data_IF_807558392904
#
_entry.id   IF_807558392904
#
_cell.length_a   1.000
_cell.length_b   1.000
_cell.length_c   1.000
_cell.angle_alpha   90.00
_cell.angle_beta   90.00
_cell.angle_gamma   90.00
#
_symmetry.space_group_name_H-M   'P 1'
#
loop_
_entity.id
_entity.type
_entity.pdbx_description
1 polymer ?
#
# COMPACT_ATOMS: atom_id res chain seq x y z
N UNK A 1 7.95 0.98 -17.48
CA UNK A 1 7.35 0.92 -16.12
C UNK A 1 7.53 0.66 -14.69
N UNK A 2 7.66 1.21 -13.65
CA UNK A 2 8.27 0.46 -12.51
C UNK A 2 7.36 -0.83 -11.88
N UNK A 3 8.24 -1.39 -11.55
CA UNK A 3 7.71 -2.67 -10.62
C UNK A 3 6.85 -2.37 -9.63
N UNK A 4 6.16 -3.05 -9.51
CA UNK A 4 5.04 -3.02 -8.19
C UNK A 4 4.13 -3.87 -8.01
N UNK A 5 4.62 -5.15 -8.18
CA UNK A 5 4.29 -6.40 -7.76
C UNK A 5 4.61 -6.83 -6.37
N UNK A 6 5.55 -6.17 -5.87
CA UNK A 6 6.09 -6.17 -4.69
C UNK A 6 5.36 -5.49 -3.30
N UNK A 7 3.96 -3.97 -4.10
CA UNK A 7 3.66 -3.65 -3.38
C UNK A 7 2.63 -4.08 -2.78
N UNK A 8 1.65 -4.23 -1.18
CA UNK A 8 0.57 -4.68 -1.11
C UNK A 8 -0.58 -3.57 -1.72
N UNK A 9 -1.57 -4.39 -2.25
CA UNK A 9 -2.64 -3.35 -2.50
C UNK A 9 -3.32 -2.47 -1.20
N UNK A 10 -4.02 -1.93 -1.82
CA UNK A 10 -4.60 -0.91 -0.46
C UNK A 10 -5.75 -0.04 -1.45
N UNK A 11 -6.50 -0.21 -0.54
CA UNK A 11 -7.71 1.80 -1.04
C UNK A 11 -6.73 2.60 -0.87
N UNK A 12 -7.29 3.30 -2.66
CA UNK A 12 -6.20 4.86 -2.86
C UNK A 12 -8.04 5.88 -3.22
N UNK A 13 -7.50 6.80 -3.41
CA UNK A 13 -8.59 7.79 -3.75
C UNK A 13 -7.60 8.54 -4.09
N UNK A 14 -7.59 9.33 -5.53
CA UNK A 14 -7.13 10.51 -5.85
C UNK A 14 -8.45 11.71 -6.17
N UNK A 15 -8.38 13.07 -5.97
CA UNK A 15 -9.16 14.09 -6.50
C UNK A 15 -8.11 14.79 -7.06
N UNK A 16 -8.28 15.38 -8.40
CA UNK A 16 -7.60 16.48 -9.39
C UNK A 16 -8.65 17.64 -9.57
N UNK A 17 -8.20 18.99 -9.68
CA UNK A 17 -8.70 19.30 -10.40
C UNK A 17 -8.06 20.00 -12.40
N UNK A 18 -9.25 20.60 -12.84
CA UNK A 18 -8.86 21.96 -14.20
C UNK A 18 -9.44 22.66 -13.93
N UNK A 19 -9.26 23.66 -14.03
CA UNK A 19 -9.93 25.11 -14.31
C UNK A 19 -10.29 25.47 -15.74
N UNK A 20 -11.32 25.64 -16.52
CA UNK A 20 -11.32 26.45 -17.80
C UNK A 20 -12.14 27.36 -17.33
N UNK A 21 -11.14 28.50 -18.43
CA UNK A 21 -11.91 29.69 -18.14
C UNK A 21 -12.68 30.39 -19.18
N UNK A 22 -13.83 31.11 -19.15
CA UNK A 22 -14.27 31.21 -20.70
C UNK A 22 -15.22 32.73 -20.56
N UNK A 23 -15.84 32.97 -21.24
CA UNK A 23 -16.68 34.41 -20.63
C UNK A 23 -17.93 33.93 -20.51
N UNK A 24 -18.51 34.70 -19.90
CA UNK A 24 -19.58 34.88 -18.89
C UNK A 24 -21.00 34.41 -19.48
N UNK A 25 -21.14 34.56 -20.91
CA UNK A 25 -22.66 34.02 -21.87
C UNK A 25 -22.20 32.58 -22.03
N UNK A 26 -20.61 31.95 -22.24
CA UNK A 26 -20.72 30.53 -22.46
C UNK A 26 -20.77 29.96 -21.21
N UNK A 27 -20.21 30.26 -20.07
CA UNK A 27 -20.47 29.82 -18.59
C UNK A 27 -22.29 30.13 -18.71
N UNK A 28 -23.25 30.75 -19.00
CA UNK A 28 -24.16 30.47 -18.98
C UNK A 28 -25.37 29.38 -19.72
N UNK A 29 -24.14 29.20 -21.00
CA UNK A 29 -24.73 28.39 -22.18
C UNK A 29 -24.53 26.67 -21.21
N UNK A 30 -23.43 26.73 -20.55
CA UNK A 30 -22.94 25.28 -20.05
C UNK A 30 -24.20 25.04 -18.56
N UNK A 31 -24.86 26.40 -17.99
CA UNK A 31 -25.76 26.54 -17.20
C UNK A 31 -27.13 25.66 -17.10
N UNK A 32 -27.12 26.08 -18.85
CA UNK A 32 -28.54 25.66 -19.66
C UNK A 32 -28.68 24.17 -19.99
N UNK A 33 -27.45 23.66 -20.19
CA UNK A 33 -27.21 22.55 -21.07
C UNK A 33 -27.39 22.86 -22.42
N UNK A 34 -27.14 23.67 -22.98
CA UNK A 34 -27.56 24.44 -24.33
C UNK A 34 -26.95 24.63 -25.59
N UNK A 35 -25.42 24.02 -25.52
CA UNK A 35 -24.50 24.68 -26.89
C UNK A 35 -25.07 23.97 -28.17
N UNK A 36 -24.24 24.44 -28.79
CA UNK A 36 -24.68 23.34 -30.32
C UNK A 36 -24.75 22.11 -30.42
N UNK A 37 -23.97 21.91 -29.40
CA UNK A 37 -23.54 19.96 -29.76
C UNK A 37 -24.06 19.28 -28.38
N UNK A 38 -24.72 20.36 -27.86
CA UNK A 38 -25.67 19.52 -26.44
C UNK A 38 -25.40 19.94 -24.94
N UNK A 39 -26.03 19.02 -23.88
CA UNK A 39 -25.22 19.23 -22.47
C UNK A 39 -23.68 18.81 -22.38
N UNK A 40 -22.84 19.76 -22.51
CA UNK A 40 -21.54 19.91 -22.26
C UNK A 40 -21.13 18.96 -21.20
N UNK A 41 -21.65 19.55 -20.23
CA UNK A 41 -21.23 18.78 -18.67
C UNK A 41 -21.44 17.86 -18.74
N UNK A 42 -22.60 16.84 -19.33
CA UNK A 42 -23.42 15.47 -19.24
C UNK A 42 -22.11 15.24 -20.45
N UNK A 43 -22.16 15.71 -21.47
CA UNK A 43 -20.89 15.05 -22.47
C UNK A 43 -19.65 15.36 -21.62
N UNK A 44 -18.72 16.06 -20.86
CA UNK A 44 -17.73 15.83 -20.76
C UNK A 44 -17.77 14.94 -19.21
N UNK A 45 -18.51 15.06 -18.12
CA UNK A 45 -18.21 13.80 -17.29
C UNK A 45 -18.41 12.39 -17.97
N UNK A 46 -19.13 12.44 -18.86
CA UNK A 46 -18.98 10.47 -19.87
C UNK A 46 -17.27 10.77 -20.29
N UNK A 47 -16.76 11.81 -20.38
CA UNK A 47 -15.47 11.68 -21.18
C UNK A 47 -14.58 12.06 -20.29
N UNK A 48 -14.58 12.53 -19.24
CA UNK A 48 -14.10 12.13 -18.18
C UNK A 48 -13.66 11.31 -17.17
N UNK A 49 -14.52 9.94 -17.54
CA UNK A 49 -14.76 8.82 -16.70
C UNK A 49 -14.26 8.06 -17.54
N UNK A 50 -14.26 7.73 -18.98
CA UNK A 50 -13.45 7.58 -20.16
C UNK A 50 -12.42 7.34 -20.06
N UNK A 51 -11.53 8.47 -19.77
CA UNK A 51 -9.97 8.93 -19.49
C UNK A 51 -9.45 8.27 -18.32
N UNK A 52 -10.36 8.34 -17.34
CA UNK A 52 -9.67 7.78 -16.19
C UNK A 52 -9.69 6.23 -17.05
N UNK A 53 -10.69 5.48 -17.27
CA UNK A 53 -9.89 4.06 -17.43
C UNK A 53 -9.49 4.07 -18.44
N UNK A 54 -8.94 4.56 -19.42
CA UNK A 54 -8.43 4.05 -20.17
C UNK A 54 -6.61 5.19 -19.81
N UNK A 55 -6.49 5.56 -19.04
CA UNK A 55 -5.04 6.65 -18.38
C UNK A 55 -3.76 5.36 -18.63
N UNK A 56 -3.79 4.38 -18.66
CA UNK A 56 -2.85 3.55 -19.07
C UNK A 56 -2.37 3.32 -20.62
N UNK A 57 -3.44 3.69 -21.50
CA UNK A 57 -3.56 3.63 -22.78
C UNK A 57 -2.95 4.97 -23.45
N UNK A 58 -3.41 5.97 -22.44
CA UNK A 58 -2.76 7.34 -22.95
C UNK A 58 -1.43 7.70 -22.10
N UNK A 59 -0.75 7.87 -21.52
CA UNK A 59 0.01 7.86 -20.44
C UNK A 59 1.04 6.39 -20.28
N UNK A 60 2.09 6.89 -21.47
CA UNK A 60 2.01 4.94 -21.71
C UNK A 60 3.09 4.58 -20.07
N UNK A 61 3.70 5.04 -19.75
CA UNK A 61 4.28 4.56 -18.55
C UNK A 61 3.57 4.11 -17.16
N UNK A 62 2.17 4.71 -16.95
CA UNK A 62 0.83 4.02 -16.07
C UNK A 62 0.66 2.65 -15.94
N UNK A 63 0.54 2.25 -14.84
CA UNK A 63 0.08 0.81 -14.95
C UNK A 63 -1.45 0.71 -15.07
N UNK A 64 -1.92 -0.35 -16.17
CA UNK A 64 -3.57 -0.71 -16.02
C UNK A 64 -4.30 -1.03 -14.86
N UNK A 65 -5.23 -0.46 -14.27
CA UNK A 65 -5.66 -0.33 -13.09
C UNK A 65 -6.82 -0.31 -12.87
N UNK A 66 -7.87 -1.49 -12.19
CA UNK A 66 -9.50 -1.29 -12.07
C UNK A 66 -9.40 -0.21 -11.06
N UNK A 67 -10.60 0.64 -12.30
CA UNK A 67 -10.97 1.81 -11.20
C UNK A 67 -12.70 1.28 -10.80
N UNK A 68 -12.82 1.36 -9.71
CA UNK A 68 -14.18 0.71 -8.66
C UNK A 68 -14.72 2.29 -8.49
N UNK A 69 -14.38 3.34 -8.68
CA UNK A 69 -15.23 4.58 -8.82
C UNK A 69 -14.44 5.80 -9.72
N UNK A 70 -15.01 6.30 -10.82
CA UNK A 70 -14.89 7.56 -11.47
C UNK A 70 -15.57 8.52 -11.91
N UNK A 71 -15.74 9.78 -11.12
CA UNK A 71 -16.47 10.51 -11.15
C UNK A 71 -16.06 12.33 -11.19
N UNK A 72 -16.93 13.06 -12.17
CA UNK A 72 -16.27 14.29 -12.12
C UNK A 72 -17.80 15.51 -11.88
N UNK A 73 -17.36 16.26 -10.89
CA UNK A 73 -18.36 17.68 -11.22
C UNK A 73 -17.73 18.54 -11.03
N UNK A 74 -18.84 19.57 -11.30
CA UNK A 74 -18.53 21.47 -11.78
C UNK A 74 -18.75 21.99 -10.65
N UNK A 75 -17.99 22.86 -10.67
CA UNK A 75 -18.78 24.29 -9.68
C UNK A 75 -18.43 25.66 -10.98
N UNK A 76 -19.65 26.20 -11.45
CA UNK A 76 -19.53 26.90 -12.02
C UNK A 76 -19.71 28.46 -11.43
N UNK A 77 -18.54 29.05 -11.97
CA UNK A 77 -18.41 30.59 -11.40
C UNK A 77 -18.96 31.48 -12.65
N UNK A 78 -18.62 32.84 -12.73
CA UNK A 78 -18.94 34.07 -13.32
C UNK A 78 -18.26 33.95 -14.93
N UNK A 79 -16.78 33.64 -14.64
CA UNK A 79 -15.88 33.23 -15.75
C UNK A 79 -15.42 32.50 -15.99
N UNK A 80 -15.61 31.10 -15.03
CA UNK A 80 -14.75 29.61 -15.25
C UNK A 80 -15.76 28.40 -15.14
N UNK A 81 -15.12 27.44 -14.87
CA UNK A 81 -15.46 26.20 -14.32
C UNK A 81 -14.57 25.77 -14.26
N UNK A 82 -14.67 25.02 -12.63
CA UNK A 82 -13.62 24.41 -12.14
C UNK A 82 -14.16 23.38 -12.39
N UNK A 83 -13.56 21.80 -12.58
CA UNK A 83 -13.72 20.65 -12.94
C UNK A 83 -13.17 19.97 -11.86
N UNK A 84 -13.92 19.34 -10.66
CA UNK A 84 -12.89 18.29 -10.01
C UNK A 84 -13.64 16.81 -10.77
N UNK A 85 -12.41 15.91 -10.55
CA UNK A 85 -12.34 14.58 -10.99
C UNK A 85 -11.97 13.91 -9.35
N UNK A 86 -13.00 12.87 -9.28
CA UNK A 86 -12.29 11.81 -7.73
C UNK A 86 -12.27 10.43 -8.76
N UNK A 87 -11.09 10.04 -8.33
CA UNK A 87 -10.83 8.04 -9.08
C UNK A 87 -10.39 7.45 -7.50
N UNK A 88 -11.23 6.11 -7.54
CA UNK A 88 -10.94 5.69 -6.30
C UNK A 88 -10.49 3.77 -6.92
N UNK A 89 -9.87 3.64 -6.43
CA UNK A 89 -8.89 1.81 -6.81
C UNK A 89 -9.10 1.01 -5.43
N UNK A 90 -8.79 0.07 -5.32
CA UNK A 90 -8.10 -1.22 -4.48
C UNK A 90 -6.92 -1.57 -5.42
N UNK A 91 -5.59 -1.06 -5.02
CA UNK A 91 -4.29 -1.65 -6.09
C UNK A 91 -3.42 -1.31 -5.51
N UNK A 92 -1.92 -1.81 -6.29
CA UNK A 92 -0.69 -1.66 -5.73
C UNK A 92 -0.43 -0.31 -5.78
N UNK A 93 -0.42 1.11 -6.68
CA UNK A 93 -0.38 2.12 -6.93
C UNK A 93 -1.28 2.80 -6.73
N UNK A 94 -1.19 4.16 -6.88
CA UNK A 94 -1.93 5.39 -6.68
C UNK A 94 -3.00 5.47 -8.04
N UNK A 95 -4.05 6.24 -7.93
CA UNK A 95 -4.96 6.65 -8.79
C UNK A 95 -4.72 8.08 -9.55
N UNK A 96 -3.30 8.89 -9.33
CA UNK A 96 -3.24 10.27 -9.03
C UNK A 96 -2.95 11.00 -11.18
N UNK A 97 -2.47 9.91 -11.74
CA UNK A 97 -2.96 9.89 -12.77
C UNK A 97 -4.06 10.30 -13.47
N UNK A 98 -4.96 8.79 -13.16
CA UNK A 98 -6.28 8.91 -13.57
C UNK A 98 -7.51 10.03 -13.44
N UNK A 99 -6.85 10.23 -11.75
CA UNK A 99 -8.58 11.65 -11.55
C UNK A 99 -7.66 12.50 -12.33
N UNK A 100 -6.37 12.70 -12.72
CA UNK A 100 -5.89 14.32 -13.56
C UNK A 100 -5.86 14.16 -14.74
N UNK A 101 -5.88 12.70 -15.89
CA UNK A 101 -6.56 12.45 -16.91
C UNK A 101 -7.92 12.89 -17.04
N UNK A 102 -8.85 12.57 -16.04
CA UNK A 102 -10.43 12.80 -16.33
C UNK A 102 -10.74 14.00 -15.54
N UNK A 103 -9.97 14.76 -14.80
CA UNK A 103 -10.24 16.21 -14.80
C UNK A 103 -9.89 17.61 -16.33
N UNK A 104 -8.75 16.78 -16.89
CA UNK A 104 -8.35 17.38 -17.85
C UNK A 104 -8.75 17.00 -19.30
N UNK A 105 -8.94 15.90 -19.82
CA UNK A 105 -9.55 15.29 -20.55
C UNK A 105 -11.87 16.37 -20.76
N UNK A 106 -12.38 15.77 -19.41
CA UNK A 106 -13.46 16.74 -19.40
C UNK A 106 -13.01 18.44 -19.31
N UNK A 107 -12.47 18.73 -19.32
CA UNK A 107 -12.23 20.47 -19.29
C UNK A 107 -12.00 20.45 -21.02
N UNK A 108 -10.90 19.67 -21.56
CA UNK A 108 -10.96 19.93 -22.85
C UNK A 108 -12.39 19.66 -24.17
N UNK A 109 -13.07 18.85 -23.08
CA UNK A 109 -14.35 18.14 -23.99
C UNK A 109 -15.07 19.04 -23.76
N UNK A 110 -15.65 20.21 -22.53
CA UNK A 110 -15.93 21.51 -22.43
C UNK A 110 -15.69 22.40 -23.21
N UNK A 111 -14.12 22.56 -23.52
CA UNK A 111 -13.29 23.36 -24.36
C UNK A 111 -13.70 23.32 -26.07
N UNK A 112 -14.13 21.91 -26.20
CA UNK A 112 -14.90 22.06 -27.90
C UNK A 112 -16.09 21.96 -28.19
N UNK A 113 -16.63 21.97 -27.10
CA UNK A 113 -18.30 22.21 -26.81
C UNK A 113 -18.66 23.76 -26.59
N UNK A 114 -17.54 24.63 -26.42
CA UNK A 114 -17.65 26.11 -26.28
C UNK A 114 -17.02 26.74 -27.19
N UNK A 115 -16.27 26.45 -28.13
CA UNK A 115 -15.09 27.28 -28.90
C UNK A 115 -15.83 27.39 -30.37
N UNK A 116 -16.97 26.79 -30.18
CA UNK A 116 -18.02 27.98 -31.55
C UNK A 116 -18.60 29.39 -31.06
N UNK A 117 -18.36 29.69 -29.36
CA UNK A 117 -19.35 30.53 -29.28
C UNK A 117 -18.42 31.64 -28.43
N UNK A 118 -17.23 31.45 -28.42
CA UNK A 118 -16.19 32.70 -28.18
C UNK A 118 -14.81 32.63 -29.16
N UNK A 119 -14.15 33.60 -28.78
CA UNK A 119 -12.75 33.87 -29.60
C UNK A 119 -11.62 33.18 -28.68
N UNK A 120 -11.03 32.64 -29.91
CA UNK A 120 -10.09 31.32 -29.05
C UNK A 120 -9.23 32.11 -27.64
N UNK A 121 -8.72 32.55 -27.51
CA UNK A 121 -8.20 34.04 -26.70
C UNK A 121 -8.86 33.75 -25.77
N UNK A 122 -10.31 33.94 -25.82
CA UNK A 122 -11.32 33.89 -24.52
C UNK A 122 -11.35 32.88 -23.55
N UNK A 123 -11.01 31.57 -24.21
CA UNK A 123 -11.20 30.09 -23.45
C UNK A 123 -10.02 29.88 -23.70
N UNK A 124 -9.52 29.40 -22.68
CA UNK A 124 -8.28 28.48 -22.05
C UNK A 124 -8.36 27.89 -20.30
N UNK A 125 -7.92 26.39 -20.56
CA UNK A 125 -7.24 25.94 -19.46
C UNK A 125 -6.15 26.07 -18.51
N UNK A 126 -6.57 26.18 -17.57
CA UNK A 126 -5.31 26.23 -16.17
C UNK A 126 -5.52 25.29 -15.54
N UNK A 127 -4.42 25.55 -14.17
CA UNK A 127 -4.35 25.15 -12.98
C UNK A 127 -4.80 23.45 -12.74
N UNK A 128 -4.28 22.52 -13.77
CA UNK A 128 -4.56 21.00 -13.75
C UNK A 128 -3.85 20.59 -12.53
N UNK A 129 -4.07 20.01 -11.24
CA UNK A 129 -3.73 19.73 -10.45
C UNK A 129 -3.88 18.72 -9.23
N UNK A 130 -3.60 18.25 -8.60
CA UNK A 130 -3.52 17.05 -7.52
C UNK A 130 -4.52 17.72 -6.46
N UNK A 131 -5.43 17.86 -5.85
CA UNK A 131 -6.33 18.23 -4.42
C UNK A 131 -5.94 17.39 -3.76
N UNK A 132 -6.05 16.18 -3.33
CA UNK A 132 -5.80 15.20 -2.47
C UNK A 132 -5.62 13.78 -2.73
N UNK A 133 -4.76 13.07 -2.25
CA UNK A 133 -4.97 11.39 -2.38
C UNK A 133 -4.85 11.08 -1.33
N UNK A 134 -5.34 9.71 -1.02
CA UNK A 134 -5.40 8.65 0.07
C UNK A 134 -4.47 7.36 -0.18
N UNK A 135 -4.35 6.51 0.85
CA UNK A 135 -3.61 5.65 0.61
C UNK A 135 -2.40 5.33 0.48
N UNK A 136 -1.98 4.20 0.23
CA UNK A 136 0.25 4.07 -0.45
C UNK A 136 0.89 4.24 1.03
N UNK A 137 1.69 4.59 0.37
CA UNK A 137 3.44 4.22 1.23
C UNK A 137 3.36 5.99 2.18
N UNK A 138 2.53 6.77 1.67
CA UNK A 138 2.48 8.51 2.56
C UNK A 138 1.11 8.38 3.69
N UNK A 139 0.43 7.08 3.49
CA UNK A 139 -0.64 7.35 4.43
C UNK A 139 -0.21 6.10 5.29
N UNK A 140 0.12 4.68 4.86
CA UNK A 140 0.42 4.12 6.02
C UNK A 140 1.94 3.83 6.46
N UNK A 141 2.59 4.30 7.45
CA UNK A 141 3.90 4.85 8.19
C UNK A 141 4.22 3.29 7.69
N UNK A 142 5.97 2.82 7.46
CA UNK A 142 6.71 1.97 7.30
C UNK A 142 7.81 2.04 8.10
N UNK A 143 7.79 2.86 9.14
CA UNK A 143 9.06 3.71 10.14
C UNK A 143 8.58 3.92 11.23
N UNK A 144 9.38 3.38 12.03
CA UNK A 144 8.83 3.99 13.71
C UNK A 144 8.91 4.87 13.55
N UNK A 145 8.42 5.77 15.13
CA UNK A 145 8.81 6.85 15.30
C UNK A 145 9.36 7.09 16.51
N UNK A 146 9.99 6.26 17.03
CA UNK A 146 10.98 5.44 17.78
C UNK A 146 11.55 4.60 17.80
N UNK A 147 13.31 4.17 17.99
CA UNK A 147 13.55 2.68 17.88
C UNK A 147 12.89 1.63 18.91
N UNK A 148 12.58 0.68 18.24
CA UNK A 148 12.59 -0.86 18.84
C UNK A 148 13.42 -2.11 18.75
N UNK A 149 14.07 -2.24 19.69
CA UNK A 149 14.78 -3.53 20.21
C UNK A 149 13.85 -4.66 19.27
N UNK A 150 14.60 -5.15 18.33
CA UNK A 150 13.98 -6.37 17.64
C UNK A 150 15.28 -7.17 17.80
N UNK A 151 14.82 -8.54 17.73
CA UNK A 151 15.38 -9.88 17.60
C UNK A 151 14.80 -10.27 16.18
N UNK A 152 16.35 -11.22 15.41
CA UNK A 152 15.93 -12.14 14.62
C UNK A 152 16.77 -13.49 14.43
N UNK A 153 16.09 -14.51 14.67
CA UNK A 153 16.35 -16.02 15.07
C UNK A 153 16.18 -16.83 13.79
N UNK A 154 17.48 -17.45 12.46
CA UNK A 154 17.15 -17.81 11.97
C UNK A 154 17.10 -19.78 11.94
N UNK A 155 16.29 -20.19 11.75
CA UNK A 155 16.36 -21.77 12.02
C UNK A 155 16.73 -22.60 10.89
N UNK A 156 18.03 -23.72 10.61
CA UNK A 156 18.27 -23.93 9.85
C UNK A 156 19.57 -24.68 9.80
N UNK A 157 19.27 -26.20 9.75
CA UNK A 157 20.51 -26.71 10.05
C UNK A 157 21.94 -26.67 9.16
N UNK A 158 21.22 -26.25 7.90
CA UNK A 158 22.51 -26.23 6.72
C UNK A 158 23.12 -25.08 6.83
N UNK A 159 22.19 -23.88 7.16
CA UNK A 159 23.10 -22.23 7.54
C UNK A 159 23.86 -22.48 9.21
N UNK A 160 23.17 -23.00 9.96
CA UNK A 160 24.21 -23.14 11.59
C UNK A 160 25.22 -23.86 11.04
N UNK A 161 25.44 -25.43 10.17
CA UNK A 161 26.55 -25.74 9.66
C UNK A 161 27.74 -25.10 9.22
N UNK A 162 27.32 -23.72 8.38
CA UNK A 162 28.17 -23.25 7.41
C UNK A 162 28.42 -23.64 6.55
N UNK A 163 27.27 -24.81 5.57
CA UNK A 163 27.52 -25.61 4.39
C UNK A 163 26.28 -24.17 3.58
N UNK A 164 25.82 -23.16 3.83
CA UNK A 164 24.78 -22.13 3.26
C UNK A 164 25.05 -21.15 3.61
N UNK A 165 25.18 -19.85 3.00
CA UNK A 165 25.00 -18.48 3.67
C UNK A 165 23.21 -18.43 3.62
N UNK A 166 23.21 -17.69 4.88
CA UNK A 166 21.73 -17.39 5.77
C UNK A 166 21.42 -16.00 4.15
N UNK A 167 20.73 -15.90 3.71
CA UNK A 167 20.14 -14.91 2.57
C UNK A 167 18.33 -14.41 3.49
N UNK A 168 17.93 -14.78 3.47
CA UNK A 168 16.45 -14.91 4.47
C UNK A 168 16.39 -13.86 5.49
N UNK A 169 17.77 -14.42 6.55
CA UNK A 169 17.50 -14.02 8.15
C UNK A 169 17.56 -12.36 7.37
N UNK A 170 18.96 -12.30 6.96
CA UNK A 170 19.67 -10.92 6.49
C UNK A 170 18.79 -10.01 5.85
N UNK A 171 17.62 -10.38 4.73
CA UNK A 171 17.09 -9.79 4.34
C UNK A 171 15.66 -9.08 5.14
N UNK A 172 15.33 -10.08 6.85
CA UNK A 172 14.37 -9.38 7.32
C UNK A 172 15.53 -8.15 8.25
N UNK A 173 16.51 -8.57 8.37
CA UNK A 173 17.28 -7.62 9.59
C UNK A 173 17.54 -6.30 8.76
N UNK A 174 17.94 -6.40 7.14
CA UNK A 174 17.72 -4.87 6.08
C UNK A 174 16.28 -4.01 6.23
N UNK A 175 15.39 -4.97 6.46
CA UNK A 175 13.78 -4.05 6.61
C UNK A 175 13.63 -4.32 7.76
N UNK A 176 14.04 -4.65 8.88
CA UNK A 176 13.90 -3.84 9.83
C UNK A 176 14.58 -2.32 10.53
N UNK A 177 15.35 -2.43 10.06
CA UNK A 177 16.60 -1.86 10.28
C UNK A 177 15.98 -0.22 9.15
N UNK A 178 15.64 -0.28 8.25
CA UNK A 178 14.99 0.69 7.10
C UNK A 178 13.57 1.41 8.38
N UNK A 179 12.97 0.22 8.67
CA UNK A 179 11.69 0.27 9.27
C UNK A 179 12.11 1.06 10.66
N UNK A 180 13.46 1.45 10.85
CA UNK A 180 14.12 2.20 12.17
C UNK A 180 13.91 1.14 13.47
N UNK A 181 13.67 -0.18 13.77
CA UNK A 181 14.25 -1.08 14.53
C UNK A 181 15.81 -1.13 15.09
N UNK A 182 16.14 -0.72 16.30
CA UNK A 182 17.32 -0.89 16.92
C UNK A 182 17.57 -0.78 18.08
N UNK A 183 18.15 -1.63 18.78
CA UNK A 183 19.17 -2.64 18.37
C UNK A 183 18.52 -3.72 17.61
N UNK A 184 18.92 -4.43 16.36
CA UNK A 184 19.13 -5.62 15.98
C UNK A 184 19.98 -6.71 16.65
N UNK A 185 19.51 -7.46 17.73
CA UNK A 185 19.72 -8.93 17.82
C UNK A 185 20.18 -9.96 16.40
N UNK A 186 20.83 -10.85 16.61
CA UNK A 186 20.93 -11.53 14.94
C UNK A 186 21.60 -12.81 15.38
N UNK A 187 20.83 -13.88 15.58
CA UNK A 187 21.30 -15.41 15.38
C UNK A 187 20.86 -16.72 14.83
N UNK A 188 22.00 -17.16 14.50
CA UNK A 188 21.68 -18.76 13.40
C UNK A 188 21.65 -19.83 14.79
N UNK A 189 20.29 -20.42 14.72
CA UNK A 189 20.58 -21.78 15.50
C UNK A 189 20.24 -22.94 14.54
N UNK A 190 20.67 -24.39 14.79
CA UNK A 190 19.97 -25.81 14.43
C UNK A 190 18.59 -25.78 14.78
N UNK A 191 18.09 -26.50 13.95
CA UNK A 191 16.33 -26.89 13.81
C UNK A 191 16.07 -27.68 15.56
N UNK A 192 16.00 -26.88 16.48
CA UNK A 192 15.93 -27.50 17.46
C UNK A 192 15.18 -27.09 18.75
N UNK A 193 14.19 -27.25 19.21
CA UNK A 193 12.96 -26.49 19.86
C UNK A 193 13.45 -26.44 21.18
N UNK A 194 13.89 -27.18 21.81
CA UNK A 194 14.37 -26.59 23.27
C UNK A 194 15.31 -24.96 23.16
N UNK A 195 16.32 -25.51 22.08
CA UNK A 195 17.45 -24.10 22.16
C UNK A 195 16.72 -22.58 21.58
N UNK A 196 15.64 -23.38 21.07
CA UNK A 196 14.57 -22.19 19.85
C UNK A 196 13.82 -21.15 21.48
N UNK A 197 13.07 -22.57 21.91
CA UNK A 197 12.05 -21.84 23.08
C UNK A 197 12.83 -20.94 24.10
N UNK A 198 13.96 -21.64 25.02
CA UNK A 198 14.66 -20.84 25.83
C UNK A 198 15.37 -19.71 25.10
N UNK A 199 16.09 -19.32 23.65
CA UNK A 199 16.23 -18.14 23.57
C UNK A 199 15.19 -17.31 23.27
N UNK A 200 13.90 -17.72 23.13
CA UNK A 200 13.12 -16.45 22.44
C UNK A 200 12.58 -16.21 23.94
N UNK A 201 12.13 -16.80 25.00
CA UNK A 201 11.77 -16.96 26.54
C UNK A 201 13.13 -15.91 27.00
N UNK A 202 14.26 -16.33 26.58
CA UNK A 202 15.10 -15.09 26.89
C UNK A 202 15.01 -13.81 26.18
N UNK A 203 15.27 -13.81 25.32
CA UNK A 203 15.20 -12.46 24.53
C UNK A 203 13.93 -11.66 24.45
N UNK A 204 12.60 -12.47 24.97
CA UNK A 204 11.38 -11.69 24.71
C UNK A 204 11.42 -10.70 26.52
N UNK A 205 12.66 -10.84 27.00
CA UNK A 205 13.01 -9.78 28.20
C UNK A 205 13.32 -8.49 27.73
N UNK A 206 13.92 -8.88 27.02
CA UNK A 206 14.71 -7.36 26.48
C UNK A 206 14.46 -6.87 25.35
N UNK A 207 13.90 -7.56 24.04
CA UNK A 207 13.41 -6.94 22.94
C UNK A 207 11.99 -6.98 22.47
N UNK A 208 11.28 -6.39 21.98
CA UNK A 208 10.47 -5.88 22.44
C UNK A 208 9.56 -6.53 20.80
N UNK A 209 10.26 -6.52 19.71
CA UNK A 209 9.82 -7.66 18.61
C UNK A 209 11.05 -8.69 18.26
N UNK A 210 10.21 -9.73 17.75
CA UNK A 210 11.36 -11.36 17.70
C UNK A 210 10.47 -11.96 16.33
N UNK A 211 11.86 -12.10 15.74
CA UNK A 211 11.31 -12.62 14.28
C UNK A 211 11.76 -14.09 13.90
N UNK A 212 11.36 -14.65 13.89
CA UNK A 212 12.24 -15.87 13.58
C UNK A 212 11.60 -16.39 11.92
N UNK A 213 13.04 -17.22 11.09
CA UNK A 213 13.23 -17.16 9.90
C UNK A 213 13.17 -18.53 9.60
N UNK A 214 13.01 -19.05 9.55
CA UNK A 214 12.88 -20.87 8.88
C UNK A 214 11.62 -21.81 9.71
N UNK A 215 11.78 -23.20 9.18
CA UNK A 215 11.46 -24.11 9.86
C UNK A 215 9.50 -23.60 9.99
N UNK A 216 8.80 -23.31 9.05
CA UNK A 216 7.27 -22.84 9.43
C UNK A 216 6.44 -23.73 8.31
N UNK A 217 7.18 -24.63 7.51
CA UNK A 217 6.89 -25.74 7.07
C UNK A 217 5.91 -26.73 7.49
N UNK A 218 5.50 -28.20 6.80
CA UNK A 218 5.04 -29.12 7.20
C UNK A 218 6.25 -30.43 7.22
N UNK A 219 7.44 -29.99 7.31
CA UNK A 219 8.55 -31.17 7.20
C UNK A 219 8.59 -31.26 8.10
N UNK A 220 9.02 -32.73 9.10
CA UNK A 220 9.70 -32.93 10.15
C UNK A 220 10.83 -32.32 10.61
N UNK A 221 11.36 -31.33 10.38
CA UNK A 221 12.50 -30.47 10.72
C UNK A 221 11.88 -28.63 10.91
N UNK A 222 10.23 -28.84 10.34
CA UNK A 222 9.77 -27.45 11.18
C UNK A 222 8.77 -27.52 12.03
N UNK A 223 9.99 -27.14 13.10
CA UNK A 223 10.03 -27.26 14.54
C UNK A 223 9.32 -25.97 14.78
N UNK A 224 9.56 -24.79 14.13
CA UNK A 224 9.42 -23.43 14.62
C UNK A 224 8.31 -23.02 15.70
N UNK A 225 7.06 -23.58 14.67
CA UNK A 225 5.62 -23.29 15.08
C UNK A 225 5.04 -23.86 15.92
N UNK A 226 5.49 -25.29 15.79
CA UNK A 226 4.92 -25.94 17.18
C UNK A 226 5.88 -26.18 18.51
N UNK A 227 6.70 -24.81 18.53
CA UNK A 227 7.57 -24.75 19.34
C UNK A 227 6.91 -23.32 19.84
N UNK A 228 6.42 -22.35 19.09
CA UNK A 228 6.24 -21.06 19.37
C UNK A 228 4.66 -20.90 19.78
N UNK A 229 3.64 -21.32 19.39
CA UNK A 229 2.55 -21.79 19.12
C UNK A 229 2.12 -21.56 20.68
N UNK A 230 2.42 -22.83 21.23
CA UNK A 230 2.00 -22.81 22.61
C UNK A 230 2.63 -21.69 23.62
N UNK A 231 3.57 -20.79 23.67
CA UNK A 231 4.12 -20.28 24.08
C UNK A 231 3.69 -18.21 24.04
N UNK A 232 2.47 -18.73 23.14
CA UNK A 232 1.77 -17.22 22.84
C UNK A 232 0.13 -17.10 23.71
N UNK A 233 0.20 -16.06 23.89
CA UNK A 233 -0.85 -15.65 25.19
C UNK A 233 -1.89 -15.06 24.25
N UNK A 234 -1.69 -14.04 23.09
CA UNK A 234 -2.31 -13.21 22.23
C UNK A 234 -1.82 -13.17 20.92
N UNK A 235 -2.94 -14.07 20.01
CA UNK A 235 -2.27 -14.05 18.82
C UNK A 235 -2.32 -13.04 17.81
N UNK A 236 -2.26 -12.89 17.05
CA UNK A 236 -1.67 -11.78 15.88
C UNK A 236 -2.46 -12.43 14.32
N UNK A 237 -3.09 -13.67 14.34
CA UNK A 237 -3.55 -14.27 13.16
C UNK A 237 -3.98 -13.25 11.67
N UNK A 238 -4.53 -12.45 11.72
CA UNK A 238 -4.20 -11.01 11.23
C UNK A 238 -3.28 -10.79 10.19
N UNK A 239 -1.68 -10.75 10.72
CA UNK A 239 -0.43 -10.88 10.47
C UNK A 239 -0.29 -11.90 9.60
N UNK A 240 -0.56 -12.79 9.67
CA UNK A 240 -0.54 -14.12 9.23
C UNK A 240 -1.33 -14.36 8.10
N UNK A 241 -2.04 -14.38 8.07
CA UNK A 241 -3.14 -13.82 7.15
C UNK A 241 -2.81 -13.28 5.92
N UNK A 242 -2.28 -12.19 6.02
CA UNK A 242 -1.85 -11.14 5.06
C UNK A 242 -0.52 -11.18 4.79
N UNK A 243 0.02 -12.44 5.47
CA UNK A 243 1.41 -12.55 4.62
C UNK A 243 1.40 -13.90 3.95
N UNK A 244 0.47 -14.76 4.10
CA UNK A 244 -0.57 -15.87 3.28
C UNK A 244 -0.19 -15.60 2.70
N UNK A 245 -1.76 -14.70 2.04
CA UNK A 245 -2.77 -13.82 1.45
C UNK A 245 -1.75 -13.51 -0.29
N UNK A 246 -0.97 -12.54 0.58
CA UNK A 246 0.08 -12.19 -0.09
C UNK A 246 1.11 -13.05 -0.93
N UNK A 247 1.64 -13.88 -0.21
CA UNK A 247 2.15 -14.87 -1.01
C UNK A 247 1.40 -15.76 -2.11
N UNK A 248 0.44 -16.47 -1.52
CA UNK A 248 -0.79 -16.65 -2.31
C UNK A 248 -0.46 -16.58 -3.97
N UNK A 249 -0.44 -15.20 -3.83
CA UNK A 249 -0.80 -14.49 -5.11
C UNK A 249 0.86 -14.66 -6.07
N UNK A 250 1.91 -14.94 -6.12
CA UNK A 250 2.69 -15.42 -6.36
C UNK A 250 3.06 -16.74 -6.43
N UNK A 251 2.81 -17.74 -5.37
CA UNK A 251 2.97 -18.92 -5.38
C UNK A 251 2.37 -19.51 -4.60
N UNK A 252 1.91 -20.41 -5.07
CA UNK A 252 0.24 -21.89 -4.42
C UNK A 252 1.28 -22.46 -2.91
N UNK A 253 2.47 -22.36 -2.68
CA UNK A 253 2.97 -22.99 -2.06
C UNK A 253 3.69 -22.58 -0.44
N UNK A 254 2.94 -20.93 -0.57
CA UNK A 254 2.56 -20.26 0.24
C UNK A 254 1.40 -20.94 1.18
N UNK A 255 0.76 -21.33 0.90
CA UNK A 255 -0.45 -21.77 1.35
C UNK A 255 -0.22 -23.17 2.66
N UNK A 256 1.29 -23.95 2.53
CA UNK A 256 1.71 -24.91 3.00
C UNK A 256 2.24 -24.09 4.91
N UNK A 257 2.46 -22.41 4.46
CA UNK A 257 2.86 -22.13 5.26
C UNK A 257 2.26 -22.47 6.78
N UNK A 258 2.95 -22.38 7.78
CA UNK A 258 1.97 -23.33 9.00
C UNK A 258 1.98 -21.38 9.82
N UNK A 259 2.97 -20.28 9.65
CA UNK A 259 3.80 -19.37 10.76
C UNK A 259 2.49 -18.75 11.23
N UNK A 260 2.74 -18.58 13.03
CA UNK A 260 2.38 -17.32 13.58
C UNK A 260 2.97 -16.58 13.98
N UNK A 261 1.78 -15.58 14.86
CA UNK A 261 2.04 -14.06 15.06
C UNK A 261 1.30 -14.03 16.69
N UNK A 262 2.07 -13.22 17.28
CA UNK A 262 1.19 -13.17 18.78
C UNK A 262 2.66 -12.60 19.79
N UNK A 263 1.64 -12.60 21.16
CA UNK A 263 2.69 -12.02 22.23
C UNK A 263 3.17 -12.85 23.39
N UNK A 264 4.47 -12.85 23.33
CA UNK A 264 4.62 -13.52 24.62
C UNK A 264 5.24 -11.91 25.87
N UNK A 265 4.54 -12.30 26.73
CA UNK A 265 4.25 -10.99 27.33
C UNK A 265 4.30 -9.57 26.77
N UNK A 266 5.59 -9.13 27.26
CA UNK A 266 5.49 -7.33 26.03
C UNK A 266 5.93 -7.73 24.54
N UNK A 267 6.80 -8.67 24.59
CA UNK A 267 7.06 -9.16 23.13
C UNK A 267 6.44 -9.55 21.80
N UNK A 268 6.68 -9.19 20.70
CA UNK A 268 5.34 -9.00 19.24
C UNK A 268 6.69 -11.03 18.92
N UNK A 269 6.04 -11.99 18.85
CA UNK A 269 6.68 -13.04 18.11
C UNK A 269 5.97 -12.96 16.97
N UNK A 270 6.85 -13.35 15.47
CA UNK A 270 6.38 -13.42 14.69
C UNK A 270 7.12 -14.27 13.65
N UNK A 271 6.58 -15.72 13.20
CA UNK A 271 7.43 -16.73 12.54
C UNK A 271 7.32 -16.43 10.93
N UNK A 272 8.28 -16.46 10.58
CA UNK A 272 8.46 -16.16 8.39
C UNK A 272 8.86 -17.19 7.82
N UNK A 273 8.94 -17.28 6.51
CA UNK A 273 9.55 -18.67 5.92
C UNK A 273 10.93 -18.36 6.06
N UNK A 274 11.49 -19.85 5.95
CA UNK A 274 13.06 -20.09 5.44
C UNK A 274 13.50 -19.83 4.33
N UNK A 275 12.53 -19.20 3.28
CA UNK A 275 12.91 -19.27 1.79
C UNK A 275 13.15 -17.59 2.24
N UNK A 276 13.97 -17.05 1.02
CA UNK A 276 14.49 -15.59 0.37
C UNK A 276 13.04 -14.74 0.13
N UNK A 277 12.65 -14.92 -0.54
CA UNK A 277 11.69 -14.72 -1.33
C UNK A 277 10.07 -14.85 -0.34
N UNK A 278 9.89 -15.85 0.70
CA UNK A 278 9.04 -16.08 1.68
C UNK A 278 9.07 -14.77 2.80
N UNK A 279 9.95 -15.01 2.49
CA UNK A 279 10.76 -14.46 4.06
C UNK A 279 10.18 -12.41 3.70
N UNK A 280 11.10 -12.26 2.93
CA UNK A 280 10.53 -10.41 1.86
C UNK A 280 9.21 -10.35 1.14
N UNK A 281 8.68 -11.84 1.22
CA UNK A 281 6.95 -11.02 0.78
C UNK A 281 5.93 -10.88 1.95
N UNK A 282 6.24 -11.79 3.10
CA UNK A 282 5.73 -11.51 4.22
C UNK A 282 6.21 -9.87 5.27
N UNK A 283 6.99 -9.97 4.62
CA UNK A 283 7.78 -8.78 5.43
C UNK A 283 6.96 -7.72 4.80
N UNK A 284 6.96 -7.54 3.34
CA UNK A 284 6.27 -6.59 2.58
C UNK A 284 5.11 -6.26 3.18
N UNK A 285 4.20 -7.80 3.40
CA UNK A 285 2.86 -7.70 3.49
C UNK A 285 2.56 -7.10 4.81
N UNK A 286 3.15 -7.21 6.31
CA UNK A 286 2.98 -7.33 7.33
C UNK A 286 3.69 -5.88 7.86
N UNK A 287 4.88 -5.16 7.10
CA UNK A 287 5.43 -4.01 8.05
C UNK A 287 4.67 -3.13 8.13
N UNK A 288 3.72 -2.75 7.54
CA UNK A 288 2.88 -1.25 7.77
C UNK A 288 2.25 -1.77 9.09
N UNK A 289 1.34 -2.97 8.95
CA UNK A 289 0.60 -3.14 10.52
C UNK A 289 1.63 -3.50 11.74
N UNK A 290 2.92 -3.99 11.31
CA UNK A 290 3.91 -4.21 12.17
C UNK A 290 4.11 -3.10 13.12
N UNK A 291 4.68 -2.36 12.19
CA UNK A 291 5.26 -0.55 13.08
C UNK A 291 3.80 -0.14 13.51
N UNK A 292 2.35 -0.13 13.04
CA UNK A 292 1.50 0.30 13.98
C UNK A 292 0.96 -0.17 15.14
N UNK A 293 1.34 -1.70 15.33
CA UNK A 293 1.26 -2.65 16.54
C UNK A 293 2.25 -1.61 17.97
N UNK A 294 3.25 -1.11 17.54
CA UNK A 294 4.29 -0.63 18.35
C UNK A 294 3.95 0.77 18.95
N UNK A 295 3.06 1.32 17.91
CA UNK A 295 2.88 2.55 18.21
C UNK A 295 1.67 2.23 19.02
N UNK A 296 0.58 1.27 18.83
CA UNK A 296 -0.69 0.95 19.85
C UNK A 296 0.44 0.95 21.37
N UNK A 297 0.89 -0.35 21.32
CA UNK A 297 1.26 -0.68 22.43
C UNK A 297 2.62 0.13 23.83
N UNK A 298 2.59 1.51 22.85
CA UNK A 298 3.26 2.82 23.10
C UNK A 298 2.38 4.01 23.64
N UNK A 299 1.07 3.37 22.98
CA UNK A 299 -0.13 4.50 23.58
C UNK A 299 0.26 6.21 22.67
N UNK A 300 0.93 5.61 21.64
CA UNK A 300 1.41 6.92 20.77
C UNK A 300 0.03 7.55 20.12
N UNK A 301 -0.17 8.88 20.20
CA UNK A 301 -1.73 9.13 20.16
C UNK A 301 -1.65 8.70 18.22
N UNK A 302 -2.68 9.01 17.64
CA UNK A 302 -3.06 8.48 16.14
C UNK A 302 -3.79 9.63 15.78
N UNK A 303 -2.45 10.56 14.94
CA UNK A 303 -2.82 11.78 14.00
C UNK A 303 -3.70 11.17 13.04
N UNK A 304 -4.62 11.21 13.09
CA UNK A 304 -6.16 11.41 11.64
C UNK A 304 -7.07 10.09 11.96
N UNK A 305 -7.20 9.71 13.22
CA UNK A 305 -8.26 8.77 13.50
C UNK A 305 -8.25 7.18 12.18
N UNK A 306 -9.08 6.22 12.42
CA UNK A 306 -9.34 5.27 11.41
C UNK A 306 -9.83 6.01 10.21
N UNK A 307 -10.13 7.31 9.93
CA UNK A 307 -11.08 7.73 8.50
C UNK A 307 -10.00 7.67 7.84
#
# INVERSE_FOLDING_TARGET
>A
MKNVGMKPESYRVAEAQAILYAPPHCIELLRQGNTEKGDALKTARVAGILAAKRTDELIPLCHPLPIYRADVEYELEHDFVKIIAVVETIGPTGVEMEALTAASLAGLTIYDMLKPHCEPEELWMDQCKLLKKKGGKSHFKRVLRQPVAAAVIVLSDTVAAGRKPDTAGKSVVETLTEAGFDPIHYQILPDEADTLKNLVLELSKSYACIMTVGGTGIGKRDITVDTLEPLLERKLDGLMEAARSFGQKRTPYAAMSRGVAGFIDRSLVVTLPGSRGGASESMAAILPALVHIFDVCRDLPHPGGYE
#
